data_IF_362930729074
#
_entry.id   IF_362930729074
#
_cell.length_a   1.000
_cell.length_b   1.000
_cell.length_c   1.000
_cell.angle_alpha   90.00
_cell.angle_beta   90.00
_cell.angle_gamma   90.00
#
_symmetry.space_group_name_H-M   'P 1'
#
loop_
_entity.id
_entity.type
_entity.pdbx_description
1 polymer ?
#
# COMPACT_ATOMS: atom_id res chain seq x y z
N UNK A 1 -21.85 6.47 14.95
CA UNK A 1 -21.48 7.75 15.58
C UNK A 1 -20.70 7.91 16.83
N UNK A 2 -21.14 7.12 17.55
CA UNK A 2 -19.94 6.80 19.00
C UNK A 2 -18.92 6.24 18.80
N UNK A 3 -19.04 5.29 18.23
CA UNK A 3 -17.01 4.85 17.89
C UNK A 3 -16.42 5.68 17.21
N UNK A 4 -16.79 6.49 16.44
CA UNK A 4 -16.05 7.40 16.02
C UNK A 4 -15.44 8.88 16.41
N UNK A 5 -16.26 9.48 17.55
CA UNK A 5 -16.05 10.19 18.39
C UNK A 5 -15.15 9.69 19.40
N UNK A 6 -15.00 8.79 19.55
CA UNK A 6 -13.64 8.19 20.54
C UNK A 6 -12.29 8.03 19.55
N UNK A 7 -12.65 7.86 18.54
CA UNK A 7 -11.67 7.49 17.49
C UNK A 7 -10.75 8.93 17.32
N UNK A 8 -11.84 10.03 17.07
CA UNK A 8 -11.34 11.28 17.18
C UNK A 8 -10.98 12.36 18.48
N UNK A 9 -10.85 11.62 19.83
CA UNK A 9 -10.82 12.18 20.82
C UNK A 9 -9.58 12.05 21.30
N UNK A 10 -8.95 10.40 21.14
CA UNK A 10 -7.89 10.16 20.99
C UNK A 10 -6.68 10.79 20.53
N UNK A 11 -7.15 11.00 19.08
CA UNK A 11 -5.96 12.38 18.20
C UNK A 11 -5.70 13.34 18.38
N UNK A 12 -6.73 14.30 19.43
CA UNK A 12 -6.66 15.92 19.14
C UNK A 12 -5.11 16.32 19.77
N UNK A 13 -4.83 14.83 20.53
CA UNK A 13 -3.51 15.79 21.58
C UNK A 13 -1.88 15.12 21.21
N UNK A 14 -1.67 14.71 19.82
CA UNK A 14 -0.61 15.07 19.56
C UNK A 14 -0.41 15.12 17.79
N UNK A 15 -0.56 16.02 17.56
CA UNK A 15 -0.22 16.47 16.22
C UNK A 15 0.64 17.88 16.18
N UNK A 16 2.19 17.35 16.36
CA UNK A 16 2.83 18.71 15.85
C UNK A 16 4.69 17.81 15.26
N UNK A 17 5.20 17.91 14.58
CA UNK A 17 6.34 17.48 13.70
C UNK A 17 6.19 16.08 13.94
N UNK A 18 6.23 15.46 12.68
CA UNK A 18 7.22 14.69 12.03
C UNK A 18 7.02 14.17 10.20
N UNK A 19 7.96 15.14 9.55
CA UNK A 19 8.12 14.94 7.83
C UNK A 19 8.85 13.99 7.84
N UNK A 20 9.17 12.92 8.36
CA UNK A 20 10.38 12.22 7.61
C UNK A 20 9.45 10.62 7.70
N UNK A 21 10.20 9.61 6.07
CA UNK A 21 9.79 8.30 6.37
C UNK A 21 11.08 7.77 6.46
N UNK A 22 10.86 7.40 7.59
CA UNK A 22 12.64 6.65 8.28
C UNK A 22 12.84 5.67 7.95
N UNK A 23 12.25 5.04 6.96
CA UNK A 23 11.93 3.23 6.19
C UNK A 23 12.35 3.06 4.82
N UNK A 24 12.35 4.24 4.18
CA UNK A 24 12.75 4.22 3.01
C UNK A 24 13.80 5.27 2.35
N UNK A 25 14.14 6.25 3.07
CA UNK A 25 15.61 7.12 2.58
C UNK A 25 15.25 7.92 2.09
N UNK A 26 14.16 8.36 1.89
CA UNK A 26 13.61 9.40 0.96
C UNK A 26 13.83 11.02 1.63
N UNK A 27 14.76 12.14 0.83
CA UNK A 27 14.88 12.80 1.55
C UNK A 27 14.00 13.98 0.84
N UNK A 28 13.98 15.04 2.00
CA UNK A 28 13.12 16.36 2.00
C UNK A 28 13.65 17.27 1.18
N UNK A 29 12.95 17.74 -0.49
CA UNK A 29 13.66 18.77 -0.95
C UNK A 29 13.61 20.15 -0.23
N UNK A 30 14.35 20.37 0.76
CA UNK A 30 14.62 22.40 0.71
C UNK A 30 16.36 22.39 0.48
N UNK A 31 16.45 22.46 -0.45
CA UNK A 31 17.53 23.30 -0.99
C UNK A 31 17.42 24.82 -1.02
N UNK A 32 18.18 25.52 -0.36
CA UNK A 32 18.53 27.31 -0.82
C UNK A 32 19.55 26.89 -0.46
N UNK A 33 20.26 27.50 -1.71
CA UNK A 33 21.87 27.76 -2.56
C UNK A 33 21.70 29.66 -1.63
N UNK A 34 23.08 29.58 -0.42
CA UNK A 34 23.65 30.58 -0.52
C UNK A 34 24.93 30.95 -0.64
N UNK A 35 25.68 31.43 -1.30
CA UNK A 35 26.85 31.58 -1.85
C UNK A 35 27.48 32.82 -1.05
N UNK A 36 28.47 32.51 -0.50
CA UNK A 36 29.66 32.69 0.07
C UNK A 36 31.11 32.76 0.30
N UNK A 37 31.38 33.18 -0.11
CA UNK A 37 33.35 33.71 -0.77
C UNK A 37 34.11 33.46 0.56
N UNK A 38 35.20 32.70 0.33
CA UNK A 38 36.78 32.52 0.35
C UNK A 38 36.92 33.16 1.62
N UNK A 39 37.92 32.56 2.36
CA UNK A 39 39.35 32.50 3.07
C UNK A 39 39.61 31.55 4.21
N UNK A 40 41.23 31.14 3.11
CA UNK A 40 41.97 29.94 4.08
C UNK A 40 43.20 30.82 5.05
N UNK A 41 43.30 29.88 6.03
CA UNK A 41 43.98 29.84 7.17
C UNK A 41 44.24 28.66 7.61
N UNK A 42 45.60 27.87 7.65
CA UNK A 42 46.37 26.71 7.92
C UNK A 42 46.46 27.09 9.40
N UNK A 43 45.73 26.31 9.88
CA UNK A 43 46.50 25.89 11.56
C UNK A 43 46.50 24.40 11.41
N UNK A 44 47.36 23.62 11.66
CA UNK A 44 47.91 21.94 12.16
C UNK A 44 47.81 22.29 13.66
N UNK A 45 46.68 21.27 13.88
CA UNK A 45 47.06 21.04 15.55
C UNK A 45 46.44 19.36 15.35
N UNK A 46 47.75 18.75 15.76
CA UNK A 46 47.32 17.08 16.16
C UNK A 46 46.70 16.86 17.51
N UNK A 47 45.30 16.33 17.80
CA UNK A 47 44.66 16.09 18.80
C UNK A 47 44.01 14.51 18.86
N UNK A 48 44.58 14.21 18.98
CA UNK A 48 44.19 12.29 19.15
C UNK A 48 42.78 12.66 19.98
N UNK A 49 41.24 12.88 19.63
CA UNK A 49 40.22 12.32 20.20
C UNK A 49 39.67 10.97 19.69
N UNK A 50 39.76 10.18 20.75
CA UNK A 50 39.01 8.84 20.37
C UNK A 50 37.75 8.88 20.70
N UNK A 51 37.13 9.06 19.87
CA UNK A 51 35.31 8.99 19.59
C UNK A 51 35.00 7.55 19.48
N UNK A 52 34.70 7.11 20.60
CA UNK A 52 33.56 6.20 20.59
C UNK A 52 32.40 6.12 20.24
N UNK A 53 32.16 5.89 19.11
CA UNK A 53 30.66 6.13 18.47
C UNK A 53 29.68 5.44 18.94
N UNK A 54 29.04 6.03 19.80
CA UNK A 54 28.05 5.34 20.55
C UNK A 54 26.57 5.16 19.54
N UNK A 55 26.73 4.03 18.99
CA UNK A 55 25.69 3.85 18.13
C UNK A 55 24.53 3.13 18.42
N UNK A 56 24.13 2.93 19.76
CA UNK A 56 23.47 2.48 20.68
C UNK A 56 21.97 3.10 20.76
N UNK A 57 21.70 4.30 21.03
CA UNK A 57 20.78 5.67 21.28
C UNK A 57 19.96 5.86 20.17
N UNK A 58 20.50 6.28 19.29
CA UNK A 58 19.65 6.16 18.19
C UNK A 58 18.87 5.12 17.24
N UNK A 59 19.21 4.11 17.54
CA UNK A 59 18.41 3.14 16.84
C UNK A 59 17.17 2.74 17.76
N UNK A 60 17.31 2.67 19.18
CA UNK A 60 16.62 2.52 20.20
C UNK A 60 15.41 3.10 20.05
N UNK A 61 15.88 4.75 19.94
CA UNK A 61 14.81 5.84 19.79
C UNK A 61 14.12 5.63 18.50
N UNK A 62 14.36 5.26 17.32
CA UNK A 62 13.73 5.00 16.10
C UNK A 62 12.69 3.73 16.06
N UNK A 63 13.29 2.77 16.54
CA UNK A 63 12.66 1.79 17.44
C UNK A 63 11.63 1.85 17.79
N UNK A 64 10.84 2.71 18.67
CA UNK A 64 10.30 2.97 19.83
C UNK A 64 9.09 3.75 18.83
N UNK A 65 9.48 4.92 17.95
CA UNK A 65 8.97 5.58 17.31
C UNK A 65 8.05 4.88 16.61
N UNK A 66 8.59 3.79 15.57
CA UNK A 66 7.97 2.99 14.82
C UNK A 66 6.73 2.37 15.41
N UNK A 67 7.58 1.30 16.47
CA UNK A 67 6.33 1.14 17.19
C UNK A 67 5.19 1.33 17.45
N UNK A 68 4.84 2.68 18.58
CA UNK A 68 4.08 3.80 18.32
C UNK A 68 3.37 3.78 17.63
N UNK A 69 3.94 4.14 16.21
CA UNK A 69 3.29 4.68 14.66
C UNK A 69 2.43 3.51 14.39
N UNK A 70 3.13 2.20 14.40
CA UNK A 70 2.26 0.76 13.80
C UNK A 70 1.13 0.77 15.38
N UNK A 71 1.37 0.74 16.16
CA UNK A 71 0.53 0.72 17.29
C UNK A 71 -0.68 1.26 16.97
N UNK A 72 -0.49 2.68 17.01
CA UNK A 72 -1.27 3.43 16.30
C UNK A 72 -2.54 3.08 15.17
N UNK A 73 -2.02 3.07 14.20
CA UNK A 73 -2.45 2.37 12.76
C UNK A 73 -2.85 1.40 13.16
N UNK A 74 -2.71 0.63 14.00
CA UNK A 74 -3.37 -0.80 14.31
C UNK A 74 -4.48 -1.16 15.02
N UNK A 75 -4.27 -0.02 15.93
CA UNK A 75 -5.92 0.78 16.73
C UNK A 75 -6.48 0.63 15.89
N UNK A 76 -6.61 2.11 14.84
CA UNK A 76 -7.32 2.49 14.06
C UNK A 76 -8.46 1.47 12.61
N UNK A 77 -6.87 0.52 12.20
CA UNK A 77 -7.14 -0.44 11.56
C UNK A 77 -8.24 -1.29 11.85
N UNK A 78 -8.30 -1.86 13.20
CA UNK A 78 -9.30 -2.55 13.96
C UNK A 78 -10.82 -2.04 14.26
N UNK A 79 -10.81 -0.46 14.20
CA UNK A 79 -11.78 0.23 14.29
C UNK A 79 -12.69 0.15 12.46
N UNK A 80 -11.74 -0.12 11.49
CA UNK A 80 -11.99 0.35 10.02
C UNK A 80 -12.36 -1.78 9.82
N UNK A 81 -11.77 -2.65 10.43
CA UNK A 81 -12.44 -4.15 10.40
C UNK A 81 -13.60 -4.22 10.94
N UNK A 82 -13.95 -4.01 12.02
CA UNK A 82 -15.25 -3.75 12.72
C UNK A 82 -16.40 -3.40 11.80
N UNK A 83 -16.19 -1.72 11.47
CA UNK A 83 -16.87 -1.02 10.91
C UNK A 83 -17.31 -2.22 9.56
N UNK A 84 -16.30 -2.63 8.62
CA UNK A 84 -16.54 -3.65 7.85
C UNK A 84 -17.35 -4.56 7.46
N UNK A 85 -16.78 -5.76 8.72
CA UNK A 85 -17.70 -6.24 9.05
C UNK A 85 -19.21 -5.86 9.47
N UNK A 86 -19.57 -5.03 9.89
CA UNK A 86 -20.71 -4.79 10.44
C UNK A 86 -21.59 -4.41 9.22
N UNK A 87 -21.17 -3.67 8.28
CA UNK A 87 -21.54 -3.29 7.12
C UNK A 87 -21.56 -4.54 6.09
N UNK A 88 -21.39 -5.49 6.28
CA UNK A 88 -20.81 -6.71 5.28
C UNK A 88 -20.02 -6.56 4.15
N UNK A 89 -19.35 -5.08 4.19
CA UNK A 89 -18.68 -4.94 3.10
C UNK A 89 -16.89 -5.51 2.71
N UNK A 90 -17.23 -6.49 1.78
CA UNK A 90 -15.82 -7.27 1.45
C UNK A 90 -14.56 -5.91 1.21
N UNK A 91 -13.68 -5.85 1.79
CA UNK A 91 -12.40 -5.07 1.49
C UNK A 91 -11.09 -5.68 1.31
N UNK A 92 -10.71 -5.18 0.08
CA UNK A 92 -8.90 -5.53 -0.46
C UNK A 92 -8.02 -4.01 -0.43
N UNK A 93 -6.65 -4.43 0.00
CA UNK A 93 -5.71 -3.49 -0.54
C UNK A 93 -4.98 -3.92 -1.32
N UNK A 94 -4.90 -3.65 -2.71
CA UNK A 94 -3.85 -3.90 -3.78
C UNK A 94 -2.46 -2.96 -3.91
N UNK A 95 -1.45 -3.68 -3.46
CA UNK A 95 -0.44 -3.23 -3.23
C UNK A 95 0.89 -3.83 -4.41
N UNK A 96 1.62 -3.06 -5.20
CA UNK A 96 2.39 -3.61 -6.08
C UNK A 96 3.71 -2.07 -5.88
N UNK A 97 4.36 -3.01 -6.92
CA UNK A 97 5.36 -2.11 -7.83
C UNK A 97 4.72 -1.04 -8.49
N UNK A 98 5.30 0.28 -8.90
CA UNK A 98 4.88 1.23 -9.89
C UNK A 98 4.91 0.10 -11.12
N UNK A 99 3.73 0.59 -12.06
CA UNK A 99 3.73 -0.17 -13.42
C UNK A 99 3.76 -1.65 -13.50
N UNK A 100 2.56 -2.28 -12.51
CA UNK A 100 2.63 -3.57 -12.22
C UNK A 100 1.50 -3.57 -12.77
N UNK A 101 0.50 -2.33 -13.09
CA UNK A 101 -0.59 -2.71 -13.93
C UNK A 101 -1.78 -2.99 -12.74
N UNK A 102 -1.89 -2.51 -11.49
CA UNK A 102 -2.90 -2.13 -10.50
C UNK A 102 -3.98 -1.45 -10.75
N UNK A 103 -4.13 -0.25 -11.62
CA UNK A 103 -5.33 0.63 -12.01
C UNK A 103 -5.64 -0.07 -13.54
N UNK A 104 -5.18 -0.28 -14.27
CA UNK A 104 -5.97 -1.40 -15.47
C UNK A 104 -6.62 -2.53 -14.62
N UNK A 105 -6.17 -3.26 -13.75
CA UNK A 105 -6.94 -4.53 -13.55
C UNK A 105 -7.72 -4.16 -12.86
N UNK A 106 -7.86 -2.70 -11.92
CA UNK A 106 -9.13 -2.45 -11.16
C UNK A 106 -10.17 -2.26 -12.18
N UNK A 107 -9.40 -1.22 -13.05
CA UNK A 107 -10.50 -0.71 -14.10
C UNK A 107 -11.20 -1.79 -14.88
N UNK A 108 -10.43 -2.74 -14.93
CA UNK A 108 -11.04 -4.35 -15.46
C UNK A 108 -12.61 -5.09 -15.00
N UNK A 109 -11.74 -5.22 -14.10
CA UNK A 109 -12.45 -5.27 -12.64
C UNK A 109 -13.91 -4.59 -12.36
N UNK A 110 -13.56 -3.83 -12.69
CA UNK A 110 -14.99 -2.83 -11.98
C UNK A 110 -15.92 -2.95 -13.48
N UNK A 111 -15.32 -2.79 -14.54
CA UNK A 111 -16.37 -2.70 -15.65
C UNK A 111 -17.05 -4.32 -16.13
N UNK A 112 -16.11 -5.41 -15.72
CA UNK A 112 -16.51 -6.59 -15.88
C UNK A 112 -17.97 -6.85 -14.53
N UNK A 113 -17.86 -6.18 -12.80
CA UNK A 113 -18.05 -6.87 -12.14
C UNK A 113 -19.29 -5.50 -11.59
N UNK A 114 -19.05 -4.19 -11.72
CA UNK A 114 -20.10 -3.26 -11.45
C UNK A 114 -21.57 -3.69 -11.92
N UNK A 115 -22.32 -4.24 -12.67
CA UNK A 115 -23.19 -4.92 -13.31
C UNK A 115 -24.14 -5.43 -12.23
N UNK A 116 -22.98 -6.19 -11.46
CA UNK A 116 -23.89 -7.51 -10.55
C UNK A 116 -23.06 -7.23 -8.73
N UNK A 117 -22.45 -6.04 -8.72
CA UNK A 117 -21.52 -6.03 -7.27
C UNK A 117 -21.34 -4.72 -7.11
N UNK A 118 -22.09 -3.95 -6.33
CA UNK A 118 -22.29 -2.49 -5.90
C UNK A 118 -20.31 -2.14 -5.12
N UNK A 119 -19.68 -1.62 -5.95
CA UNK A 119 -18.18 -1.64 -5.24
C UNK A 119 -17.96 0.24 -5.19
N UNK A 120 -17.18 0.21 -4.59
CA UNK A 120 -16.42 1.48 -4.32
C UNK A 120 -14.55 1.46 -4.22
N UNK A 121 -13.95 2.30 -4.65
CA UNK A 121 -12.89 2.56 -4.78
C UNK A 121 -11.96 3.57 -3.61
N UNK A 122 -10.99 3.78 -3.32
CA UNK A 122 -9.93 4.27 -2.19
C UNK A 122 -8.91 4.22 -3.21
N UNK A 123 -8.39 5.74 -3.97
CA UNK A 123 -7.37 5.60 -4.73
C UNK A 123 -5.83 6.23 -3.63
N UNK A 124 -4.63 5.54 -3.31
CA UNK A 124 -3.79 6.53 -3.27
C UNK A 124 -2.76 6.80 -4.07
N UNK A 125 -2.09 8.10 -4.31
CA UNK A 125 -1.30 8.66 -5.05
C UNK A 125 -0.50 9.78 -4.15
N UNK A 126 0.61 10.03 -4.87
CA UNK A 126 1.37 11.08 -4.40
C UNK A 126 1.01 12.31 -4.95
N UNK A 127 0.82 12.47 -6.28
CA UNK A 127 0.90 14.02 -6.64
C UNK A 127 0.10 13.88 -7.75
N UNK A 128 -0.49 12.58 -8.54
CA UNK A 128 -1.73 12.69 -9.91
C UNK A 128 -3.20 12.36 -9.29
N UNK A 129 -4.19 12.63 -10.19
CA UNK A 129 -5.48 11.93 -9.83
C UNK A 129 -5.78 11.44 -11.10
N UNK A 130 -4.98 10.83 -12.23
CA UNK A 130 -5.00 10.21 -13.33
C UNK A 130 -5.39 9.26 -13.36
N UNK A 131 -5.35 8.14 -12.43
CA UNK A 131 -5.37 7.09 -12.18
C UNK A 131 -6.68 6.74 -11.73
N UNK A 132 -7.55 7.87 -10.65
CA UNK A 132 -8.70 8.13 -9.89
C UNK A 132 -9.74 8.21 -11.35
N UNK A 133 -9.30 9.41 -12.18
CA UNK A 133 -9.59 9.37 -13.34
C UNK A 133 -10.06 8.46 -13.81
N UNK A 134 -9.11 7.48 -14.22
CA UNK A 134 -9.71 6.42 -15.39
C UNK A 134 -10.68 5.10 -13.99
N UNK A 135 -10.77 5.14 -12.83
CA UNK A 135 -11.23 4.54 -12.43
C UNK A 135 -13.02 4.80 -12.10
N UNK A 136 -12.89 6.83 -12.18
CA UNK A 136 -14.22 7.17 -12.20
C UNK A 136 -14.74 6.76 -13.69
N UNK A 137 -14.39 6.65 -14.18
CA UNK A 137 -14.81 6.94 -16.12
C UNK A 137 -15.40 4.98 -16.11
N UNK A 138 -15.07 4.53 -15.14
CA UNK A 138 -16.48 2.98 -14.99
C UNK A 138 -17.35 3.28 -14.32
N UNK A 139 -17.62 4.49 -13.95
CA UNK A 139 -18.62 4.57 -13.56
C UNK A 139 -19.39 3.90 -11.72
N UNK A 140 -18.01 3.60 -11.39
CA UNK A 140 -17.97 3.23 -9.58
C UNK A 140 -17.22 4.71 -8.90
N UNK A 141 -18.32 4.69 -7.73
CA UNK A 141 -18.13 5.48 -7.23
C UNK A 141 -16.34 5.51 -6.97
N UNK A 142 -15.26 6.71 -6.42
CA UNK A 142 -13.86 6.58 -6.25
C UNK A 142 -13.62 7.55 -5.39
N UNK A 143 -12.95 7.38 -4.53
CA UNK A 143 -12.40 8.74 -3.56
C UNK A 143 -11.30 8.83 -3.46
N UNK A 144 -10.29 9.54 -4.19
CA UNK A 144 -8.45 9.82 -4.15
C UNK A 144 -8.22 10.41 -2.67
N UNK A 145 -7.06 9.82 -2.13
CA UNK A 145 -6.50 10.53 -1.30
C UNK A 145 -5.18 10.63 -1.26
N UNK A 146 -4.63 12.29 -1.57
CA UNK A 146 -3.02 12.05 -1.60
C UNK A 146 -2.87 12.16 -0.93
N UNK A 147 -1.79 11.60 -0.52
CA UNK A 147 -0.86 11.09 0.20
C UNK A 147 0.59 12.23 0.56
N UNK A 148 0.76 12.80 -0.43
CA UNK A 148 1.95 14.20 -0.18
C UNK A 148 3.27 13.43 -0.48
N UNK A 149 4.12 13.60 0.27
CA UNK A 149 5.25 12.80 0.63
C UNK A 149 5.13 11.84 1.00
N UNK A 150 4.07 11.15 1.54
CA UNK A 150 3.66 9.53 1.71
C UNK A 150 3.80 8.55 0.69
N UNK A 151 4.28 7.42 1.33
CA UNK A 151 4.59 6.39 0.19
C UNK A 151 3.91 5.01 0.44
N UNK A 152 2.59 5.23 0.98
CA UNK A 152 1.67 4.64 1.34
C UNK A 152 0.07 4.88 2.40
N UNK A 153 -0.92 4.69 2.16
CA UNK A 153 -1.88 4.65 3.04
C UNK A 153 -1.87 4.20 4.48
N UNK A 154 -2.38 5.08 5.64
CA UNK A 154 -2.83 4.56 6.72
C UNK A 154 -4.09 4.21 6.91
N UNK A 155 -4.81 3.42 8.40
CA UNK A 155 -5.38 3.37 8.59
C UNK A 155 -6.42 4.45 8.76
N UNK A 156 -5.85 5.47 8.98
CA UNK A 156 -6.74 6.84 9.56
C UNK A 156 -7.29 7.24 7.95
N UNK A 157 -6.55 7.34 6.77
CA UNK A 157 -6.89 8.19 5.78
C UNK A 157 -8.03 6.96 5.32
N UNK A 158 -8.01 5.74 5.51
CA UNK A 158 -9.15 4.95 4.60
C UNK A 158 -10.21 5.45 5.72
N UNK A 159 -10.12 5.55 6.86
CA UNK A 159 -11.55 5.82 8.09
C UNK A 159 -12.18 7.15 7.23
N UNK A 160 -11.56 7.98 6.95
CA UNK A 160 -11.80 9.46 6.60
C UNK A 160 -12.72 9.16 4.87
N UNK A 161 -11.79 8.13 4.22
CA UNK A 161 -11.92 7.88 2.65
C UNK A 161 -13.29 7.49 2.89
N UNK A 162 -13.47 6.51 3.93
CA UNK A 162 -15.12 5.96 3.62
C UNK A 162 -16.30 6.87 3.86
N UNK A 163 -15.98 7.87 4.59
CA UNK A 163 -17.28 8.94 4.82
C UNK A 163 -17.84 9.79 3.70
N UNK A 164 -17.24 8.88 2.33
CA UNK A 164 -17.43 9.50 0.89
C UNK A 164 -18.56 8.26 0.45
N UNK A 165 -19.06 7.72 0.98
CA UNK A 165 -19.73 6.83 0.51
C UNK A 165 -20.79 5.78 1.47
N UNK A 166 -21.56 5.34 0.60
CA UNK A 166 -23.01 4.64 1.75
C UNK A 166 -22.44 3.31 1.76
N UNK A 167 -21.66 3.25 2.93
CA UNK A 167 -21.80 2.03 3.07
C UNK A 167 -22.54 0.59 4.08
N UNK A 168 -23.93 1.24 3.75
CA UNK A 168 -25.16 0.29 3.63
C UNK A 168 -25.61 -0.36 2.75
N UNK A 169 -24.71 0.14 1.26
CA UNK A 169 -25.58 -0.04 -0.08
C UNK A 169 -24.03 -0.65 -0.97
N UNK A 170 -22.85 -0.93 0.01
CA UNK A 170 -21.39 -1.11 -1.05
C UNK A 170 -21.16 -3.09 -0.24
N UNK A 171 -21.05 -3.81 -1.66
CA UNK A 171 -20.47 -5.17 -1.16
C UNK A 171 -19.24 -5.17 -1.46
N UNK A 172 -18.48 -4.53 -2.01
CA UNK A 172 -16.79 -4.37 -2.19
C UNK A 172 -16.40 -2.95 -2.25
N UNK A 173 -15.39 -2.89 -1.41
CA UNK A 173 -14.27 -1.77 -1.33
C UNK A 173 -13.06 -1.98 -1.51
N UNK A 174 -12.36 -1.68 -2.70
CA UNK A 174 -11.12 -1.77 -3.25
C UNK A 174 -10.32 -0.76 -3.21
N UNK A 175 -9.05 -1.30 -2.16
CA UNK A 175 -7.95 0.05 -1.87
C UNK A 175 -7.19 0.02 -2.73
N UNK A 176 -6.49 1.08 -3.95
CA UNK A 176 -5.47 1.07 -4.57
C UNK A 176 -4.65 1.81 -3.68
N UNK A 177 -3.15 1.23 -3.65
CA UNK A 177 -2.17 1.99 -2.27
C UNK A 177 -1.28 2.46 -3.55
N UNK A 178 -0.25 3.06 -2.95
CA UNK A 178 0.34 3.69 -3.10
C UNK A 178 1.36 2.41 -4.28
N UNK A 179 1.67 3.01 -5.41
CA UNK A 179 3.01 1.76 -5.79
C UNK A 179 4.09 1.35 -5.17
N UNK A 180 4.45 1.08 -4.16
CA UNK A 180 5.54 0.94 -3.39
C UNK A 180 5.58 -0.62 -3.07
N UNK A 181 6.28 -1.22 -2.63
CA UNK A 181 6.73 -2.85 -2.31
C UNK A 181 6.99 -2.45 -0.56
N UNK A 182 7.61 -1.56 -0.14
CA UNK A 182 8.39 -1.42 1.34
C UNK A 182 7.43 -1.09 2.45
N UNK A 183 6.82 0.46 2.15
CA UNK A 183 5.86 1.55 3.17
C UNK A 183 4.84 0.12 3.09
N UNK A 184 3.88 0.12 2.55
CA UNK A 184 2.82 -0.32 2.88
C UNK A 184 2.48 -1.48 3.60
N UNK A 185 3.61 -2.35 3.40
CA UNK A 185 4.10 -3.76 3.83
C UNK A 185 3.36 -4.02 5.42
N UNK A 186 3.90 -2.88 5.80
CA UNK A 186 3.47 -3.06 7.22
C UNK A 186 1.91 -2.72 8.01
N UNK A 187 1.87 -1.21 7.12
CA UNK A 187 0.18 -0.99 7.64
C UNK A 187 -0.92 -1.80 7.03
N UNK A 188 -1.56 -2.52 8.75
CA UNK A 188 -2.62 -2.60 7.93
C UNK A 188 -3.76 -1.23 8.11
N UNK A 189 -4.46 -1.36 7.23
CA UNK A 189 -6.37 -1.35 6.76
C UNK A 189 -7.12 -1.34 7.25
N UNK A 190 -7.15 -2.39 7.78
CA UNK A 190 -8.62 -3.09 8.09
C UNK A 190 -9.40 -3.84 7.06
N UNK A 191 -8.51 -4.11 6.05
CA UNK A 191 -9.09 -4.96 4.65
C UNK A 191 -8.78 -6.52 5.25
N UNK A 192 -10.05 -7.39 4.90
CA UNK A 192 -9.95 -8.68 4.36
C UNK A 192 -8.40 -9.34 4.24
N UNK A 193 -8.43 -8.82 2.44
CA UNK A 193 -6.88 -9.50 2.41
C UNK A 193 -6.02 -8.19 1.71
N UNK A 194 -4.69 -8.05 1.79
CA UNK A 194 -3.81 -7.60 1.32
C UNK A 194 -3.21 -8.20 -0.06
N UNK A 195 -3.60 -7.58 -1.12
CA UNK A 195 -3.43 -8.68 -2.25
C UNK A 195 -2.30 -7.98 -3.38
N UNK A 196 -1.23 -9.03 -3.33
CA UNK A 196 0.03 -8.36 -4.00
C UNK A 196 -0.12 -8.74 -5.39
N UNK A 197 0.01 -7.27 -6.03
CA UNK A 197 -0.06 -7.37 -7.76
C UNK A 197 1.27 -7.27 -8.35
N UNK A 198 1.75 -8.64 -8.53
CA UNK A 198 3.38 -8.24 -9.36
C UNK A 198 2.54 -8.86 -11.09
N UNK A 199 3.79 -8.40 -12.01
CA UNK A 199 3.57 -8.38 -13.08
C UNK A 199 4.77 -9.62 -13.44
N UNK A 200 4.25 -9.85 -14.50
CA UNK A 200 5.79 -11.10 -15.29
C UNK A 200 6.64 -10.38 -15.89
N UNK A 201 7.00 -9.05 -15.78
CA UNK A 201 8.11 -8.12 -16.61
C UNK A 201 8.49 -7.69 -15.64
N UNK A 202 8.42 -8.44 -13.92
CA UNK A 202 9.18 -7.49 -13.04
C UNK A 202 10.49 -8.99 -12.53
N UNK A 203 10.52 -9.65 -12.96
CA UNK A 203 11.71 -10.82 -12.22
C UNK A 203 10.35 -11.79 -11.11
N UNK A 204 10.99 -13.13 -11.04
CA UNK A 204 10.48 -13.76 -10.97
C UNK A 204 10.60 -13.87 -9.28
N UNK A 205 12.20 -13.29 -9.20
CA UNK A 205 12.43 -13.64 -7.76
C UNK A 205 11.89 -12.38 -6.74
N UNK A 206 10.99 -11.54 -6.91
CA UNK A 206 10.68 -10.48 -6.14
C UNK A 206 9.80 -11.19 -5.02
N UNK A 207 8.95 -12.16 -4.61
CA UNK A 207 8.74 -12.36 -3.15
C UNK A 207 10.16 -12.86 -2.42
N UNK A 208 11.44 -13.23 -2.61
CA UNK A 208 12.35 -13.19 -1.73
C UNK A 208 12.81 -11.63 -1.73
N UNK A 209 12.80 -10.82 -2.96
CA UNK A 209 13.58 -9.49 -2.68
C UNK A 209 12.74 -8.39 -1.26
N UNK A 210 11.33 -8.83 -1.65
CA UNK A 210 10.67 -8.06 -0.89
C UNK A 210 9.69 -9.23 0.09
N UNK A 211 9.96 -10.09 0.85
CA UNK A 211 10.10 -11.48 1.81
C UNK A 211 8.58 -10.54 2.69
N UNK A 212 8.66 -9.39 3.02
CA UNK A 212 7.67 -8.73 4.34
C UNK A 212 5.98 -8.47 3.24
N UNK A 213 6.11 -7.86 2.20
CA UNK A 213 5.12 -7.74 1.54
C UNK A 213 4.15 -9.01 0.94
N UNK A 214 4.98 -9.83 0.51
CA UNK A 214 4.41 -11.13 0.26
C UNK A 214 3.82 -11.90 1.53
N UNK A 215 5.08 -11.89 2.70
CA UNK A 215 4.54 -12.27 3.97
C UNK A 215 2.69 -12.13 4.43
N UNK A 216 2.92 -10.82 4.39
CA UNK A 216 1.43 -9.49 4.84
C UNK A 216 0.68 -9.99 3.77
N UNK A 217 1.02 -10.63 2.66
CA UNK A 217 -0.20 -10.54 1.69
C UNK A 217 -0.74 -12.15 1.67
N UNK A 218 -2.46 -12.05 1.57
CA UNK A 218 -3.04 -13.63 1.68
C UNK A 218 -3.63 -14.07 -0.15
N UNK A 219 -3.53 -13.18 -0.90
CA UNK A 219 -3.25 -13.48 -2.20
C UNK A 219 -2.50 -12.36 -3.09
N UNK A 220 -2.12 -13.22 -4.11
CA UNK A 220 -1.14 -12.62 -4.91
C UNK A 220 -1.64 -12.46 -6.78
N UNK A 221 -1.87 -11.58 -7.09
CA UNK A 221 -1.99 -11.49 -8.81
C UNK A 221 -1.38 -11.23 -9.55
N UNK A 222 -0.59 -12.88 -10.38
CA UNK A 222 0.76 -12.61 -11.14
C UNK A 222 0.12 -11.93 -12.62
N UNK A 223 0.16 -10.97 -12.93
CA UNK A 223 -0.42 -10.14 -13.88
C UNK A 223 0.62 -9.85 -15.41
N UNK A 224 -0.46 -9.52 -16.14
CA UNK A 224 0.18 -9.04 -17.66
C UNK A 224 0.73 -10.65 -18.17
N UNK A 225 0.21 -12.05 -17.89
CA UNK A 225 0.35 -13.09 -18.56
C UNK A 225 0.47 -13.60 -19.86
N UNK A 226 -0.55 -12.29 -20.38
CA UNK A 226 -0.10 -12.37 -21.64
C UNK A 226 0.81 -11.54 -22.60
N UNK A 227 1.97 -11.41 -21.96
CA UNK A 227 3.21 -11.21 -22.27
C UNK A 227 4.24 -12.15 -22.05
N UNK A 228 3.83 -12.97 -21.61
CA UNK A 228 4.84 -14.69 -21.18
C UNK A 228 5.16 -15.00 -22.40
N UNK A 229 4.43 -15.11 -23.52
CA UNK A 229 5.13 -15.49 -24.78
C UNK A 229 6.82 -14.55 -25.49
N UNK A 230 6.71 -13.80 -24.82
CA UNK A 230 7.68 -12.51 -25.44
C UNK A 230 8.73 -12.46 -24.18
N UNK A 231 8.69 -13.03 -23.34
CA UNK A 231 9.75 -13.20 -21.71
C UNK A 231 10.10 -14.01 -21.63
N UNK A 232 11.63 -13.91 -20.49
CA UNK A 232 12.42 -15.05 -20.02
C UNK A 232 11.87 -15.01 -18.40
N UNK A 233 10.28 -15.65 -18.48
CA UNK A 233 9.93 -15.55 -16.89
C UNK A 233 9.44 -16.96 -16.73
N UNK A 234 10.17 -17.47 -15.59
CA UNK A 234 9.83 -18.71 -15.27
C UNK A 234 8.37 -18.54 -14.19
N UNK A 235 7.16 -18.68 -14.46
CA UNK A 235 5.68 -18.83 -13.70
C UNK A 235 6.18 -19.72 -12.86
N UNK A 236 6.29 -21.16 -12.53
CA UNK A 236 6.11 -21.67 -11.56
C UNK A 236 7.49 -21.44 -10.16
N UNK A 237 8.62 -21.11 -10.89
CA UNK A 237 9.70 -20.38 -9.62
C UNK A 237 9.22 -19.09 -9.27
N UNK A 238 8.61 -18.42 -9.72
CA UNK A 238 7.92 -17.46 -9.09
C UNK A 238 6.59 -17.56 -7.62
N UNK A 239 5.62 -18.58 -8.45
CA UNK A 239 4.73 -19.24 -7.01
C UNK A 239 6.02 -20.24 -6.27
N UNK A 240 6.85 -20.77 -6.34
CA UNK A 240 7.55 -21.44 -5.03
C UNK A 240 7.80 -20.35 -4.57
N UNK A 241 8.71 -19.38 -5.18
CA UNK A 241 9.33 -18.31 -4.24
C UNK A 241 7.94 -17.32 -3.40
N UNK A 242 7.22 -17.59 -4.33
CA UNK A 242 5.57 -16.81 -3.49
C UNK A 242 5.32 -17.79 -2.11
N UNK A 243 5.23 -18.90 -1.94
CA UNK A 243 4.79 -20.02 -1.65
C UNK A 243 5.77 -19.97 -0.12
N UNK A 244 6.98 -19.99 -0.39
CA UNK A 244 8.22 -19.94 0.54
C UNK A 244 8.32 -18.97 1.68
N UNK A 245 7.75 -18.02 1.08
CA UNK A 245 7.53 -16.61 1.90
C UNK A 245 6.03 -16.58 2.91
N UNK A 246 4.97 -16.97 2.39
CA UNK A 246 3.36 -17.36 2.44
C UNK A 246 3.16 -18.31 1.71
N UNK A 247 3.04 -19.59 2.80
CA UNK A 247 2.76 -20.99 2.16
C UNK A 247 1.61 -21.04 1.97
N UNK A 248 0.37 -20.17 2.46
CA UNK A 248 -0.96 -20.59 2.15
C UNK A 248 -1.90 -19.35 1.63
N UNK A 249 -0.75 -18.69 0.47
CA UNK A 249 -0.94 -17.25 -0.32
C UNK A 249 -1.61 -18.04 -1.66
N UNK A 250 -2.66 -16.96 -1.85
CA UNK A 250 -3.69 -17.69 -2.92
C UNK A 250 -2.98 -17.41 -4.69
N UNK A 251 -2.90 -17.82 -5.23
CA UNK A 251 -1.98 -17.18 -6.96
C UNK A 251 -3.10 -17.21 -7.91
N UNK A 252 -3.27 -16.22 -8.27
CA UNK A 252 -3.96 -16.33 -9.78
C UNK A 252 -3.12 -15.55 -10.62
N UNK A 253 -3.42 -15.99 -12.00
CA UNK A 253 -2.55 -15.50 -13.07
C UNK A 253 -3.26 -15.43 -13.86
N UNK A 254 -3.27 -13.54 -14.63
CA UNK A 254 -4.27 -12.84 -14.81
C UNK A 254 -3.65 -11.90 -16.36
N UNK A 255 -4.56 -11.43 -17.08
CA UNK A 255 -4.03 -10.20 -18.05
C UNK A 255 -5.39 -9.65 -17.55
N UNK A 256 -5.16 -8.35 -17.32
CA UNK A 256 -6.01 -7.17 -17.26
C UNK A 256 -6.28 -6.65 -18.76
N UNK A 257 -5.27 -6.94 -19.62
CA UNK A 257 -5.43 -6.70 -20.72
C UNK A 257 -6.21 -7.14 -21.96
N UNK A 258 -5.79 -8.61 -22.14
CA UNK A 258 -6.59 -9.95 -22.37
C UNK A 258 -7.86 -10.29 -21.94
N UNK A 259 -7.66 -10.58 -20.68
CA UNK A 259 -9.31 -10.85 -19.90
C UNK A 259 -8.83 -12.05 -19.52
N UNK A 260 -7.88 -13.01 -19.83
CA UNK A 260 -7.15 -13.86 -19.47
C UNK A 260 -7.07 -14.58 -17.87
N UNK A 261 -7.58 -15.28 -17.52
CA UNK A 261 -7.60 -15.59 -15.84
C UNK A 261 -8.16 -15.21 -15.27
N UNK A 262 -8.90 -13.73 -15.77
CA UNK A 262 -9.60 -12.89 -14.81
C UNK A 262 -10.79 -13.57 -14.26
N UNK A 263 -11.81 -14.74 -14.83
CA UNK A 263 -12.77 -15.51 -14.20
C UNK A 263 -12.85 -15.88 -12.82
N UNK A 264 -11.35 -16.92 -12.85
CA UNK A 264 -11.06 -17.33 -11.15
C UNK A 264 -11.02 -16.15 -9.98
N UNK A 265 -10.29 -14.83 -10.84
CA UNK A 265 -10.44 -13.69 -9.95
C UNK A 265 -12.17 -13.47 -9.41
N UNK A 266 -12.46 -12.94 -10.39
CA UNK A 266 -13.99 -12.63 -10.45
C UNK A 266 -14.93 -13.71 -9.39
N UNK A 267 -15.07 -15.09 -9.10
CA UNK A 267 -15.41 -16.27 -8.83
C UNK A 267 -15.25 -15.99 -7.49
N UNK A 268 -13.94 -15.53 -6.99
CA UNK A 268 -13.48 -15.67 -5.98
C UNK A 268 -13.85 -13.64 -4.59
N UNK A 269 -13.60 -12.76 -5.88
CA UNK A 269 -14.65 -11.94 -5.40
C UNK A 269 -16.10 -12.10 -5.22
N UNK A 270 -16.54 -12.56 -5.66
CA UNK A 270 -18.12 -13.09 -5.73
C UNK A 270 -18.52 -14.00 -4.34
N UNK A 271 -17.75 -15.01 -4.01
CA UNK A 271 -17.57 -15.25 -2.47
C UNK A 271 -17.09 -14.97 -1.30
N UNK A 272 -16.07 -13.66 -2.03
CA UNK A 272 -16.23 -13.22 -0.65
C UNK A 272 -16.86 -11.71 -0.64
N UNK A 273 -17.63 -11.57 -1.29
CA UNK A 273 -18.97 -9.95 -1.25
C UNK A 273 -20.28 -11.05 -0.65
N UNK A 274 -20.20 -12.11 -0.45
CA UNK A 274 -21.23 -13.22 -0.27
C UNK A 274 -21.82 -13.77 0.71
N UNK A 275 -20.67 -12.76 1.79
CA UNK A 275 -20.28 -13.46 3.24
C UNK A 275 -21.18 -12.40 4.36
#
# INVERSE_FOLDING_TARGET
LHLRQEADTLFQSTFQELSMCTTCGCPSADHHHDHGSDHGHTHSHDHDHSHQHDLGSGTRTTIAIEEDILGKNNRLASFNRALFKDKGIFVLNLVSSPGSGKTTLLERTLRDLSHTMRCAVIEGDQQTDNDAQRIAATGVPVRQINTGAGCHLDAKMIMHGTDSFDLDHLDLLLIENVGNLVCPAAFDLGEHHKVAVLSVTEGEDKPLKYPQMFHNSTVMLLNKIDLLPYLDFDVEKCKEYARRVSPDILIFEVSAKSGEGMEAWYQWLNAGAAR
#
